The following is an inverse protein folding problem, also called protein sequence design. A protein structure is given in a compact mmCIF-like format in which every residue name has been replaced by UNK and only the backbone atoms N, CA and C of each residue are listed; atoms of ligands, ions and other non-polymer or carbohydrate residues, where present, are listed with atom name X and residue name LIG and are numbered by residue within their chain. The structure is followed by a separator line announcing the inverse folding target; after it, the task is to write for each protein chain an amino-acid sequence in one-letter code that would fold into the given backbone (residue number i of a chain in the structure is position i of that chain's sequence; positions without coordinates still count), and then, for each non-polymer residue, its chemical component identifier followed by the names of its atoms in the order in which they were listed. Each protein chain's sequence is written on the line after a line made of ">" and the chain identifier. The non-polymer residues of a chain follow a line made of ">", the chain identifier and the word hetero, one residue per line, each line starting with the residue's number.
data_IF_492881332609
#
_entry.id   IF_492881332609
#
_cell.length_a   1.000
_cell.length_b   1.000
_cell.length_c   1.000
_cell.angle_alpha   90.00
_cell.angle_beta   90.00
_cell.angle_gamma   90.00
#
_symmetry.space_group_name_H-M   'P 1'
#
loop_
_entity.id
_entity.type
_entity.pdbx_description
1 polymer ?
#
# COMPACT_ATOMS: atom_id res chain seq x y z
N UNK A 1 -13.94 -13.19 -12.43
CA UNK A 1 -12.51 -12.57 -12.09
C UNK A 1 -13.18 -12.67 -10.59
N UNK A 2 -11.99 -12.73 -9.82
CA UNK A 2 -12.14 -12.59 -8.38
C UNK A 2 -11.34 -11.27 -8.16
N UNK A 3 -11.22 -10.60 -7.32
CA UNK A 3 -10.97 -9.29 -7.35
C UNK A 3 -10.49 -8.77 -5.53
N UNK A 4 -9.97 -8.56 -4.50
CA UNK A 4 -10.01 -7.99 -3.13
C UNK A 4 -9.06 -7.07 -3.10
N UNK A 5 -9.32 -5.81 -2.72
CA UNK A 5 -7.86 -4.74 -2.29
C UNK A 5 -8.09 -4.49 -0.66
N UNK A 6 -6.90 -4.30 -0.59
CA UNK A 6 -6.85 -4.27 1.29
C UNK A 6 -5.74 -3.03 1.15
N UNK A 7 -6.25 -1.85 1.89
CA UNK A 7 -5.33 -1.65 2.93
C UNK A 7 -4.09 -1.99 3.62
N UNK A 8 -2.74 -1.46 3.16
CA UNK A 8 -1.71 -2.57 4.11
C UNK A 8 -1.03 -1.36 4.81
N UNK A 9 -0.95 -1.62 6.34
CA UNK A 9 -0.38 -0.73 7.22
C UNK A 9 0.59 -1.15 7.75
N UNK A 10 1.84 -0.37 7.74
CA UNK A 10 3.10 -0.24 7.74
C UNK A 10 3.87 0.94 9.00
N UNK A 11 4.08 0.42 10.22
CA UNK A 11 4.60 1.01 11.12
C UNK A 11 6.08 1.36 10.83
N UNK A 12 6.57 1.28 9.98
CA UNK A 12 8.20 1.86 9.59
C UNK A 12 7.94 1.56 7.75
N UNK A 13 8.61 2.96 7.29
CA UNK A 13 8.78 3.05 5.94
C UNK A 13 9.24 2.45 5.13
N UNK A 14 10.63 1.75 5.74
CA UNK A 14 11.67 0.63 5.13
C UNK A 14 10.72 -0.90 4.96
N UNK A 15 9.62 -1.26 5.34
CA UNK A 15 8.91 -2.38 5.23
C UNK A 15 7.89 -1.84 4.49
N UNK A 16 7.64 -1.21 4.12
CA UNK A 16 6.14 -0.96 2.60
C UNK A 16 7.72 -0.81 1.18
N UNK A 17 8.59 -0.11 1.37
CA UNK A 17 9.49 -0.35 0.04
C UNK A 17 10.04 -1.91 -0.04
N UNK A 18 10.02 -2.81 0.82
CA UNK A 18 9.89 -4.12 0.97
C UNK A 18 9.46 -4.61 0.60
N UNK A 19 8.40 -4.89 1.10
CA UNK A 19 6.79 -5.32 0.11
C UNK A 19 6.17 -4.73 -1.25
N UNK A 20 7.10 -3.82 -1.51
CA UNK A 20 6.61 -3.31 -2.86
C UNK A 20 7.31 -3.81 -3.66
N UNK A 21 8.68 -4.59 -3.39
CA UNK A 21 9.49 -5.17 -4.28
C UNK A 21 9.09 -6.65 -3.89
N UNK A 22 8.54 -7.26 -3.34
CA UNK A 22 7.81 -8.79 -3.08
C UNK A 22 7.37 -8.95 -4.28
N UNK A 23 7.91 -10.53 -4.69
CA UNK A 23 7.57 -10.62 -6.05
C UNK A 23 6.77 -12.59 -5.47
N UNK A 24 5.81 -13.20 -6.07
CA UNK A 24 5.27 -14.23 -5.61
C UNK A 24 5.99 -15.14 -6.87
N UNK A 25 6.44 -16.43 -6.09
CA UNK A 25 7.56 -17.21 -6.79
C UNK A 25 6.33 -17.70 -8.29
N UNK A 26 4.85 -18.32 -7.52
CA UNK A 26 4.14 -19.27 -8.64
C UNK A 26 3.04 -18.19 -9.34
N UNK A 27 3.40 -16.50 -9.46
CA UNK A 27 2.11 -16.01 -10.62
C UNK A 27 2.20 -16.43 -11.66
N UNK A 28 1.16 -16.72 -11.88
CA UNK A 28 0.61 -17.26 -13.11
C UNK A 28 0.43 -16.17 -14.10
N UNK A 29 0.88 -15.68 -15.67
CA UNK A 29 0.67 -15.01 -16.13
C UNK A 29 -0.43 -13.67 -16.57
N UNK A 30 -1.58 -14.21 -15.91
CA UNK A 30 -2.92 -13.29 -15.77
C UNK A 30 -3.51 -13.17 -14.40
N UNK A 31 -2.76 -13.41 -12.99
CA UNK A 31 -2.88 -13.16 -11.72
C UNK A 31 -2.05 -12.01 -11.60
N UNK A 32 -2.74 -10.94 -11.21
CA UNK A 32 -1.58 -9.82 -10.09
C UNK A 32 -2.41 -9.83 -8.28
N UNK A 33 -0.41 -9.68 -7.99
CA UNK A 33 -0.23 -9.21 -6.98
C UNK A 33 0.76 -8.44 -6.62
N UNK A 34 -0.04 -7.15 -6.04
CA UNK A 34 1.71 -5.81 -5.88
C UNK A 34 0.68 -4.89 -4.89
N UNK A 35 1.51 -4.25 -4.57
CA UNK A 35 1.64 -2.80 -4.11
C UNK A 35 1.63 -1.80 -5.10
N UNK A 36 0.31 -1.02 -5.24
CA UNK A 36 0.26 0.39 -5.46
C UNK A 36 1.21 1.01 -5.08
N UNK A 37 1.88 1.71 -6.45
CA UNK A 37 2.98 2.59 -6.48
C UNK A 37 2.34 3.63 -6.14
N UNK A 38 0.67 4.15 -6.56
CA UNK A 38 0.17 5.31 -6.85
C UNK A 38 -0.24 5.26 -5.81
N UNK A 39 -0.77 6.93 -4.80
CA UNK A 39 -1.37 7.67 -4.18
C UNK A 39 -1.00 6.87 -2.61
N UNK A 40 0.33 6.42 -2.44
CA UNK A 40 0.40 5.76 -1.00
C UNK A 40 -0.15 7.01 0.07
N UNK A 41 0.26 7.07 1.23
CA UNK A 41 -0.26 7.96 2.24
C UNK A 41 0.48 7.40 3.33
N UNK A 42 0.50 8.66 4.32
CA UNK A 42 0.67 8.48 5.76
C UNK A 42 -0.90 8.72 6.57
N UNK A 43 -1.33 7.88 7.63
CA UNK A 43 -2.41 7.63 8.15
C UNK A 43 -2.19 8.55 9.71
N UNK A 44 -2.59 9.51 10.04
CA UNK A 44 -2.49 10.01 11.20
C UNK A 44 -3.27 10.20 12.49
N UNK A 45 -4.53 9.67 12.12
CA UNK A 45 -5.56 8.93 12.98
C UNK A 45 -5.83 7.67 12.95
N UNK A 46 -6.18 7.35 14.01
CA UNK A 46 -7.08 5.75 14.11
C UNK A 46 -8.21 5.30 13.54
N UNK A 47 -8.36 4.48 12.77
CA UNK A 47 -9.05 3.90 11.88
C UNK A 47 -10.32 2.62 12.48
N UNK A 48 -11.15 2.51 12.05
CA UNK A 48 -11.72 1.27 12.57
C UNK A 48 -12.17 0.25 11.31
N UNK A 49 -11.93 -0.90 10.96
CA UNK A 49 -11.76 -1.95 10.54
C UNK A 49 -12.55 -3.08 10.88
N UNK A 50 -13.83 -2.67 10.57
CA UNK A 50 -14.59 -4.11 11.25
C UNK A 50 -14.28 -4.79 12.52
N UNK A 51 -13.66 -6.10 12.65
CA UNK A 51 -13.39 -5.86 13.85
C UNK A 51 -12.29 -5.92 14.40
N UNK A 52 -11.40 -4.60 14.47
CA UNK A 52 -10.06 -4.57 14.38
C UNK A 52 -10.07 -2.71 14.51
N UNK A 53 -9.56 -2.25 15.30
CA UNK A 53 -9.20 -0.90 15.58
C UNK A 53 -7.58 -0.86 15.11
N UNK A 54 -7.19 0.18 14.11
CA UNK A 54 -5.77 0.25 14.04
C UNK A 54 -5.34 1.63 14.33
N UNK A 55 -4.96 1.32 15.58
CA UNK A 55 -4.02 2.67 15.94
C UNK A 55 -3.08 3.45 15.35
N UNK A 56 -2.97 4.71 15.00
CA UNK A 56 -2.26 6.05 14.48
C UNK A 56 -2.29 7.04 15.04
N UNK A 57 -0.93 7.61 15.24
CA UNK A 57 -1.15 8.88 15.92
C UNK A 57 -0.10 9.84 15.20
N UNK A 58 -0.02 11.41 15.49
CA UNK A 58 1.27 12.02 15.11
C UNK A 58 2.82 11.52 15.46
N UNK A 59 2.61 11.20 16.45
CA UNK A 59 3.84 10.68 17.23
C UNK A 59 4.10 9.31 16.66
N UNK A 60 2.92 8.46 16.04
CA UNK A 60 3.46 7.15 15.87
C UNK A 60 2.26 7.03 14.34
N UNK A 61 3.17 7.49 13.27
CA UNK A 61 1.95 7.28 11.83
C UNK A 61 2.55 6.03 11.27
N UNK A 62 1.32 5.77 10.64
CA UNK A 62 1.10 4.49 9.61
C UNK A 62 1.56 4.80 8.09
N UNK A 63 2.17 4.24 7.60
CA UNK A 63 2.68 4.14 6.14
C UNK A 63 1.64 3.42 5.41
N UNK A 64 1.04 3.89 4.45
CA UNK A 64 -0.16 3.26 3.78
C UNK A 64 0.22 2.88 2.56
N UNK A 65 -0.44 1.76 1.66
CA UNK A 65 -0.38 1.92 0.30
C UNK A 65 -1.37 0.59 0.36
N UNK A 66 -2.05 0.83 -1.08
CA UNK A 66 -3.21 -0.69 -1.38
C UNK A 66 -2.29 -1.32 -2.26
N UNK A 67 -2.80 -2.93 -1.76
CA UNK A 67 -2.57 -4.17 -1.72
C UNK A 67 -3.45 -4.71 -2.70
N UNK A 68 -3.11 -5.12 -4.19
CA UNK A 68 -4.27 -5.94 -5.10
C UNK A 68 -4.05 -7.05 -5.07
N UNK A 69 -5.19 -8.01 -5.48
CA UNK A 69 -5.13 -9.29 -5.41
C UNK A 69 -6.20 -9.43 -6.36
N UNK A 70 -5.63 -9.79 -7.78
CA UNK A 70 -6.76 -10.21 -8.59
C UNK A 70 -6.17 -11.71 -9.69
N UNK A 71 -7.24 -12.57 -9.67
CA UNK A 71 -7.19 -13.74 -10.22
C UNK A 71 -7.70 -14.37 -11.36
N UNK A 72 -7.12 -13.90 -12.31
CA UNK A 72 -8.11 -13.95 -13.70
C UNK A 72 -8.34 -15.62 -13.71
N UNK A 73 -9.89 -15.82 -13.66
CA UNK A 73 -10.09 -17.53 -14.37
C UNK A 73 -9.64 -17.45 -15.40
N UNK A 74 -8.57 -18.46 -15.66
CA UNK A 74 -8.53 -18.92 -17.03
C UNK A 74 -9.58 -19.44 -17.80
N UNK A 75 -9.50 -19.33 -18.64
CA UNK A 75 -10.83 -20.03 -20.18
C UNK A 75 -11.01 -21.61 -19.63
N UNK A 76 -11.47 -22.01 -18.70
CA UNK A 76 -12.11 -23.28 -18.38
C UNK A 76 -12.47 -23.09 -16.97
N UNK A 77 -13.76 -22.73 -16.31
CA UNK A 77 -14.67 -23.50 -15.24
C UNK A 77 -13.71 -23.12 -13.82
N UNK A 78 -12.73 -22.16 -13.52
CA UNK A 78 -12.24 -22.00 -12.44
C UNK A 78 -13.58 -21.70 -11.00
N UNK A 79 -14.22 -23.06 -10.39
CA UNK A 79 -14.90 -22.69 -9.70
C UNK A 79 -14.55 -21.17 -8.43
N UNK A 80 -15.32 -20.37 -8.33
CA UNK A 80 -15.11 -19.22 -7.50
C UNK A 80 -14.14 -19.53 -6.17
N UNK A 81 -14.87 -21.03 -5.59
CA UNK A 81 -14.12 -21.58 -4.40
C UNK A 81 -12.46 -21.61 -4.62
N UNK A 82 -11.96 -21.95 -5.79
CA UNK A 82 -10.47 -22.06 -6.36
C UNK A 82 -9.61 -20.82 -6.55
N UNK A 83 -10.54 -20.11 -7.31
CA UNK A 83 -9.81 -18.03 -7.13
C UNK A 83 -9.81 -18.06 -5.51
N UNK A 84 -10.40 -18.35 -4.97
CA UNK A 84 -10.51 -18.19 -3.19
C UNK A 84 -9.18 -18.64 -2.72
N UNK A 85 -9.49 -19.87 -3.14
CA UNK A 85 -8.03 -20.53 -2.51
C UNK A 85 -6.71 -20.14 -3.24
N UNK A 86 -6.73 -20.11 -4.15
CA UNK A 86 -5.29 -19.30 -4.84
C UNK A 86 -4.91 -18.24 -4.29
N UNK A 87 -6.03 -16.95 -4.01
CA UNK A 87 -5.83 -15.52 -3.66
C UNK A 87 -5.05 -15.93 -1.69
N UNK A 88 -6.07 -17.00 -1.07
CA UNK A 88 -5.67 -17.26 0.00
C UNK A 88 -3.93 -17.45 0.62
N UNK A 89 -3.58 -18.34 -0.59
CA UNK A 89 -2.44 -18.64 -0.65
C UNK A 89 -1.34 -17.56 -0.85
N UNK A 90 -1.65 -16.93 -1.68
CA UNK A 90 -0.85 -15.73 -2.29
C UNK A 90 -0.85 -14.69 -1.17
N UNK A 91 -1.45 -14.47 -0.29
CA UNK A 91 -1.85 -14.02 0.97
C UNK A 91 -1.15 -14.42 2.11
N UNK A 92 -0.83 -15.73 1.70
CA UNK A 92 0.06 -16.07 3.05
C UNK A 92 0.87 -16.60 2.77
N UNK A 93 1.63 -16.65 1.64
CA UNK A 93 3.02 -15.93 1.60
C UNK A 93 3.15 -14.67 1.79
N UNK A 94 2.52 -13.87 1.38
CA UNK A 94 2.69 -12.47 1.29
C UNK A 94 2.99 -12.18 3.08
N UNK A 95 2.22 -12.90 3.77
CA UNK A 95 2.35 -12.64 5.07
C UNK A 95 3.11 -13.42 5.82
N UNK A 96 3.93 -13.87 5.68
CA UNK A 96 4.76 -15.16 6.03
C UNK A 96 6.40 -14.34 5.82
N UNK A 97 6.63 -13.34 4.94
CA UNK A 97 7.45 -12.21 4.92
C UNK A 97 8.27 -11.43 6.57
N UNK A 98 9.48 -11.28 6.41
CA UNK A 98 9.63 -10.46 7.60
C UNK A 98 9.34 -9.32 7.95
N UNK A 99 8.86 -8.30 6.92
CA UNK A 99 8.02 -7.32 6.67
C UNK A 99 6.55 -6.91 7.47
N UNK A 100 6.40 -8.31 7.62
CA UNK A 100 4.11 -8.43 7.95
C UNK A 100 4.28 -8.50 9.56
N UNK A 101 5.45 -8.53 9.76
CA UNK A 101 5.88 -9.08 11.17
C UNK A 101 4.39 -7.85 12.41
N UNK A 102 4.44 -6.90 11.89
CA UNK A 102 4.03 -5.30 12.64
C UNK A 102 3.09 -5.21 11.57
N UNK A 103 2.96 -5.18 10.37
CA UNK A 103 1.87 -4.56 9.68
C UNK A 103 0.67 -5.37 9.71
N UNK A 104 -0.28 -4.59 9.26
CA UNK A 104 -1.51 -4.24 9.41
C UNK A 104 -2.38 -4.53 7.89
N UNK A 105 -3.20 -5.42 7.92
CA UNK A 105 -3.82 -5.18 6.68
C UNK A 105 -5.51 -5.58 6.85
N UNK A 106 -6.37 -4.79 6.00
CA UNK A 106 -7.45 -4.14 6.61
C UNK A 106 -8.23 -4.28 4.77
N UNK A 107 -8.87 -5.31 4.73
CA UNK A 107 -10.11 -5.40 3.52
C UNK A 107 -11.18 -4.06 3.48
N UNK A 108 -10.38 -3.03 2.19
CA UNK A 108 -10.93 -1.88 1.87
C UNK A 108 -12.26 -1.83 2.39
N UNK A 109 -13.43 -2.55 1.75
CA UNK A 109 -14.78 -2.96 2.37
C UNK A 109 -14.73 -3.23 3.80
N UNK A 110 -14.04 -3.46 4.46
CA UNK A 110 -14.32 -3.44 6.26
C UNK A 110 -14.36 -2.24 6.50
N UNK A 111 -13.56 -1.37 6.18
CA UNK A 111 -13.40 -0.11 7.02
C UNK A 111 -14.82 0.45 6.78
N UNK A 112 -15.14 1.22 8.19
CA UNK A 112 -16.34 1.78 8.39
C UNK A 112 -16.57 3.24 7.54
N UNK A 113 -17.25 3.24 6.79
CA UNK A 113 -18.00 4.00 5.87
C UNK A 113 -17.77 5.94 6.69
N UNK A 114 -17.60 6.21 7.67
CA UNK A 114 -17.30 7.19 8.71
C UNK A 114 -15.88 7.43 8.24
N UNK A 115 -14.84 6.81 7.92
CA UNK A 115 -13.77 6.62 7.76
C UNK A 115 -13.24 7.34 6.02
N UNK A 116 -14.50 7.01 5.43
CA UNK A 116 -14.04 7.19 3.77
C UNK A 116 -14.72 8.13 3.28
N UNK A 117 -14.12 8.98 2.31
CA UNK A 117 -14.71 9.80 1.47
C UNK A 117 -14.47 8.81 -0.12
N UNK A 118 -15.75 9.50 -0.60
CA UNK A 118 -15.72 8.43 -2.29
C UNK A 118 -14.92 9.73 -3.60
N UNK A 119 -13.97 9.46 -3.99
CA UNK A 119 -13.40 10.76 -4.93
C UNK A 119 -14.57 10.83 -6.39
N UNK A 120 -14.14 11.98 -7.24
CA UNK A 120 -15.11 11.72 -8.50
C UNK A 120 -15.05 10.73 -9.46
N UNK A 121 -13.98 9.59 -9.15
CA UNK A 121 -13.94 8.91 -10.09
C UNK A 121 -14.42 7.42 -9.58
N UNK A 122 -15.42 7.60 -8.33
CA UNK A 122 -15.90 6.22 -7.27
C UNK A 122 -15.00 5.60 -6.58
N UNK A 123 -12.99 6.29 -6.30
CA UNK A 123 -12.56 5.46 -5.81
C UNK A 123 -12.39 5.86 -4.07
N UNK A 124 -12.42 5.18 -3.24
CA UNK A 124 -12.44 5.38 -2.05
C UNK A 124 -11.25 5.48 -1.09
N UNK A 125 -10.97 6.51 -0.21
CA UNK A 125 -9.91 6.95 0.18
C UNK A 125 -10.27 7.21 1.67
N UNK A 126 -9.11 6.80 2.70
CA UNK A 126 -9.00 7.41 4.21
C UNK A 126 -9.00 8.73 4.45
N UNK A 127 -10.17 9.44 5.26
CA UNK A 127 -10.30 10.53 5.62
C UNK A 127 -9.22 10.80 6.57
N UNK A 128 -8.69 11.92 6.85
CA UNK A 128 -7.10 12.10 7.75
C UNK A 128 -5.89 11.12 7.57
N UNK A 129 -6.16 10.80 6.51
CA UNK A 129 -4.82 10.34 5.72
C UNK A 129 -3.95 11.42 4.96
N UNK A 130 -2.94 11.25 4.64
CA UNK A 130 -2.06 12.64 4.19
C UNK A 130 -1.56 11.86 2.60
N UNK A 131 -2.18 11.69 1.56
CA UNK A 131 -1.86 11.14 0.23
C UNK A 131 -0.89 11.90 -0.58
N UNK A 132 0.15 10.85 -1.33
CA UNK A 132 1.09 11.36 -2.10
C UNK A 132 0.94 10.81 -3.45
N UNK A 133 1.38 11.53 -4.53
CA UNK A 133 1.42 10.70 -5.73
C UNK A 133 1.87 9.91 -6.43
N UNK A 134 3.15 9.61 -5.11
CA UNK A 134 3.83 8.03 -5.37
C UNK A 134 4.89 8.14 -3.82
N UNK A 135 5.61 6.57 -4.06
CA UNK A 135 6.11 6.40 -3.20
C UNK A 135 7.67 7.28 -3.03
N UNK A 136 8.23 7.77 -4.05
CA UNK A 136 9.17 8.48 -3.58
C UNK A 136 8.72 9.78 -3.16
N UNK A 137 8.12 10.71 -3.26
CA UNK A 137 7.27 11.71 -3.17
C UNK A 137 6.64 11.70 -1.38
N UNK A 138 6.35 10.58 -1.15
CA UNK A 138 6.43 10.39 0.04
C UNK A 138 8.00 10.22 0.93
N UNK A 139 8.14 9.19 0.37
CA UNK A 139 9.90 9.13 1.26
C UNK A 139 10.62 10.20 1.24
N UNK A 140 10.67 11.57 0.41
CA UNK A 140 10.95 12.57 0.07
C UNK A 140 10.74 13.24 1.96
N UNK A 141 9.06 13.31 1.79
CA UNK A 141 8.19 14.25 2.51
C UNK A 141 8.45 13.60 4.05
N UNK A 142 8.70 12.24 4.33
CA UNK A 142 8.95 11.80 5.51
C UNK A 142 10.11 11.63 6.34
N UNK A 143 11.82 12.08 4.71
CA UNK A 143 13.16 12.01 5.14
C UNK A 143 13.02 13.36 5.77
N UNK A 144 12.32 14.65 5.00
CA UNK A 144 12.28 16.23 5.09
C UNK A 144 11.63 16.72 6.87
N UNK A 145 11.06 15.94 7.06
CA UNK A 145 9.80 15.61 8.51
C UNK A 145 10.11 14.85 9.76
N UNK A 146 11.56 14.14 9.56
CA UNK A 146 12.36 13.51 10.68
C UNK A 146 11.59 12.65 10.78
N UNK A 147 10.30 11.98 10.14
CA UNK A 147 9.32 10.51 10.35
C UNK A 147 10.35 9.84 10.08
N UNK A 148 11.67 9.36 9.51
CA UNK A 148 12.55 8.30 9.18
C UNK A 148 13.89 8.61 10.74
N UNK A 149 13.80 7.64 11.01
CA UNK A 149 15.06 7.62 12.01
C UNK A 149 16.10 6.99 11.98
N UNK A 150 16.77 7.35 10.43
CA UNK A 150 17.85 6.66 9.82
C UNK A 150 18.85 6.22 10.36
N UNK A 151 19.07 6.28 12.03
CA UNK A 151 20.15 6.08 12.59
C UNK A 151 20.04 4.45 13.50
N UNK A 152 18.66 4.50 13.30
CA UNK A 152 18.04 3.13 13.75
C UNK A 152 17.79 2.06 12.63
N UNK A 153 17.81 2.14 11.85
CA UNK A 153 18.05 1.50 9.80
C UNK A 153 19.17 0.53 9.75
N UNK A 154 19.00 -1.14 9.29
CA UNK A 154 20.22 -1.15 8.65
C UNK A 154 20.61 -0.84 7.26
N UNK A 155 21.80 -1.17 7.19
CA UNK A 155 22.42 -0.82 6.16
C UNK A 155 21.76 -0.77 4.69
N UNK A 156 20.92 -2.17 4.63
CA UNK A 156 20.13 -2.57 3.54
C UNK A 156 18.62 -1.48 3.44
N UNK A 157 18.22 -1.38 4.54
CA UNK A 157 17.43 -0.46 5.13
C UNK A 157 17.62 0.98 3.99
N UNK A 158 18.45 1.41 4.69
CA UNK A 158 19.51 2.84 4.41
C UNK A 158 19.07 3.20 2.40
N UNK A 159 19.53 1.98 1.98
CA UNK A 159 19.86 1.73 0.57
C UNK A 159 18.54 1.59 -0.09
N UNK A 160 17.49 0.91 0.65
CA UNK A 160 16.25 1.36 -0.15
C UNK A 160 15.88 3.26 -0.25
N UNK A 161 15.74 3.61 1.25
CA UNK A 161 15.75 4.89 1.13
C UNK A 161 16.29 5.99 0.68
N UNK A 162 17.52 6.14 0.21
CA UNK A 162 18.36 6.21 -0.48
C UNK A 162 18.03 6.15 -1.87
N UNK A 163 17.56 5.10 -2.61
CA UNK A 163 17.32 4.53 -3.77
C UNK A 163 15.93 5.75 -4.08
N UNK A 164 14.94 5.99 -3.42
CA UNK A 164 13.72 6.46 -3.58
C UNK A 164 13.80 8.26 -3.63
N UNK A 165 14.60 8.44 -2.41
CA UNK A 165 15.55 9.96 -2.64
C UNK A 165 15.72 10.13 -3.58
N UNK A 166 16.62 9.64 -4.65
CA UNK A 166 17.29 10.16 -6.28
C UNK A 166 16.17 9.75 -7.01
N UNK A 167 15.68 8.87 -6.68
CA UNK A 167 14.17 8.90 -7.81
C UNK A 167 13.53 9.61 -8.46
N UNK A 168 13.56 10.04 -9.80
CA UNK A 168 12.89 11.14 -10.24
C UNK A 168 11.15 11.04 -9.90
N UNK A 169 11.09 12.10 -9.50
CA UNK A 169 9.69 12.08 -8.99
C UNK A 169 8.50 11.84 -10.07
N UNK A 170 8.08 10.82 -10.41
CA UNK A 170 6.78 10.81 -11.28
C UNK A 170 5.56 11.56 -10.60
N UNK A 171 5.80 12.61 -11.77
CA UNK A 171 4.56 13.25 -12.10
C UNK A 171 4.01 13.07 -12.86
N UNK A 172 2.72 12.32 -12.52
CA UNK A 172 2.31 11.90 -13.60
C UNK A 172 1.38 13.37 -15.12
N UNK A 173 1.45 12.80 -15.85
CA UNK A 173 0.93 13.64 -17.48
C UNK A 173 -0.21 14.10 -16.43
N UNK A 174 -0.90 13.54 -15.89
CA UNK A 174 -2.39 14.80 -15.41
C UNK A 174 -1.76 15.54 -14.24
N UNK A 175 -0.70 14.76 -13.42
CA UNK A 175 -0.48 16.44 -12.52
C UNK A 175 0.40 17.67 -13.67
N UNK A 176 1.24 17.06 -14.53
CA UNK A 176 1.51 18.16 -15.42
C UNK A 176 1.17 19.27 -16.16
N UNK A 177 -0.21 18.08 -16.62
CA UNK A 177 -1.48 19.33 -17.24
C UNK A 177 -2.18 20.34 -16.23
N UNK A 178 -2.31 19.71 -15.06
CA UNK A 178 -2.45 20.53 -13.86
C UNK A 178 -1.78 21.95 -13.57
N UNK A 179 -0.05 21.73 -13.57
CA UNK A 179 0.05 22.88 -13.33
C UNK A 179 0.74 24.34 -14.79
N UNK A 180 0.35 23.70 -15.86
CA UNK A 180 0.46 24.38 -16.89
C UNK A 180 -1.03 25.48 -16.97
N UNK A 181 -1.88 25.44 -16.08
CA UNK A 181 -3.22 26.21 -16.08
C UNK A 181 -3.43 27.04 -15.10
N UNK A 182 -2.27 27.47 -14.88
CA UNK A 182 -1.82 28.35 -13.58
C UNK A 182 -0.63 29.52 -14.09
#
# INVERSE_FOLDING_TARGET
>A
MFMESYYIFFPQLPNLLLARKFQLQDLREQDHFFIAPDHPCILWEPIECKDKRIESSHDNPLFLSDLSVMINPDREGLQDIESKKKAKKMLEEFKSQPFFKSTMLCKQQNVKRKWLYEMEDGSKRLKGAQYFVGINTMVKYSFNNDLINMSNLTEEEKKLIDLELRSPETLTEELLSRIQED
#
